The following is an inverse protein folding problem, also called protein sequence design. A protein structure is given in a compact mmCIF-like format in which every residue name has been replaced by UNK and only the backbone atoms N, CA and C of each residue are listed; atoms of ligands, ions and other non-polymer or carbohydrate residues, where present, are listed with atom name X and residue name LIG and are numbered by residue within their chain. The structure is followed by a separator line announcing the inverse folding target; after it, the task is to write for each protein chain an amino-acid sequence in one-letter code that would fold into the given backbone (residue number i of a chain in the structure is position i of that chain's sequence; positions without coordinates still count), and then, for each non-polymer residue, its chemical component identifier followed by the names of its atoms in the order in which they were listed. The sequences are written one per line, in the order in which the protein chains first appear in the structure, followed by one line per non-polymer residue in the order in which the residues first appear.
data_IF_614673734434
#
_entry.id   IF_614673734434
#
_cell.length_a   1.000
_cell.length_b   1.000
_cell.length_c   1.000
_cell.angle_alpha   90.00
_cell.angle_beta   90.00
_cell.angle_gamma   90.00
#
_symmetry.space_group_name_H-M   'P 1'
#
loop_
_entity.id
_entity.type
_entity.pdbx_description
1 polymer ?
#
# COMPACT_ATOMS: atom_id res chain seq x y z
N UNK A 1 -14.58 4.64 14.48
CA UNK A 1 -16.37 4.86 14.66
C UNK A 1 -17.30 5.80 14.74
N UNK A 2 -16.74 7.58 14.46
CA UNK A 2 -17.44 8.27 14.09
C UNK A 2 -17.79 8.87 12.90
N UNK A 3 -17.44 8.27 11.97
CA UNK A 3 -17.35 8.85 10.32
C UNK A 3 -18.79 8.68 9.46
N UNK A 4 -19.30 7.36 10.07
CA UNK A 4 -20.99 6.66 9.12
C UNK A 4 -21.85 8.00 9.98
N UNK A 5 -21.71 8.43 10.89
CA UNK A 5 -22.59 9.28 11.13
C UNK A 5 -22.73 10.98 10.97
N UNK A 6 -21.36 11.07 10.25
CA UNK A 6 -21.84 12.32 9.44
C UNK A 6 -21.97 11.90 7.98
N UNK A 7 -21.49 11.03 7.18
CA UNK A 7 -21.97 10.36 5.96
C UNK A 7 -23.71 9.92 5.88
N UNK A 8 -24.40 9.54 6.59
CA UNK A 8 -26.03 9.68 7.07
C UNK A 8 -26.92 10.81 7.21
N UNK A 9 -25.93 11.76 7.86
CA UNK A 9 -26.56 13.45 8.37
C UNK A 9 -26.84 14.35 6.47
N UNK A 10 -25.31 13.65 5.73
CA UNK A 10 -24.72 14.36 4.03
C UNK A 10 -26.20 14.16 3.72
N UNK A 11 -26.35 12.18 3.02
CA UNK A 11 -27.32 11.98 2.78
C UNK A 11 -28.60 12.06 3.27
N UNK A 12 -28.71 12.18 4.48
CA UNK A 12 -30.31 12.94 4.35
C UNK A 12 -30.52 14.37 4.54
N UNK A 13 -29.73 15.35 3.93
CA UNK A 13 -29.61 16.70 3.25
C UNK A 13 -29.77 16.43 1.83
N UNK A 14 -28.93 15.84 1.29
CA UNK A 14 -29.16 15.95 -0.39
C UNK A 14 -30.33 15.44 -0.64
N UNK A 15 -31.21 14.13 0.25
CA UNK A 15 -32.17 14.02 -0.12
C UNK A 15 -33.87 14.75 -0.12
N UNK A 16 -33.05 15.47 0.84
CA UNK A 16 -34.14 16.61 1.34
C UNK A 16 -34.14 17.81 0.24
N UNK A 17 -33.02 17.86 0.05
CA UNK A 17 -32.26 18.84 -1.08
C UNK A 17 -33.49 18.44 -2.56
N UNK A 18 -33.19 17.78 -3.22
CA UNK A 18 -33.47 16.78 -4.12
C UNK A 18 -35.38 16.85 -4.19
N UNK A 19 -36.13 16.95 -3.10
CA UNK A 19 -37.16 17.30 -2.87
C UNK A 19 -37.80 18.38 -2.79
N UNK A 20 -37.02 19.26 -3.18
CA UNK A 20 -37.12 21.02 -2.77
C UNK A 20 -37.18 21.07 -4.59
N UNK A 21 -36.79 20.79 -5.57
CA UNK A 21 -36.40 20.74 -6.66
C UNK A 21 -37.43 20.05 -7.46
N UNK A 22 -38.18 19.67 -7.65
CA UNK A 22 -39.33 18.73 -8.37
C UNK A 22 -40.87 19.35 -8.24
N UNK A 23 -40.64 21.01 -6.85
CA UNK A 23 -41.60 21.10 -6.93
C UNK A 23 -42.17 23.00 -7.47
N UNK A 24 -41.05 23.40 -8.26
CA UNK A 24 -41.42 25.07 -9.06
C UNK A 24 -40.91 24.15 -10.55
N UNK A 25 -41.90 24.10 -10.66
CA UNK A 25 -41.88 24.65 -12.77
C UNK A 25 -42.71 25.47 -12.37
N UNK A 26 -42.56 26.71 -13.00
CA UNK A 26 -42.86 27.55 -13.98
C UNK A 26 -41.95 28.96 -14.42
N UNK A 27 -42.31 28.87 -15.96
CA UNK A 27 -41.44 30.71 -16.44
C UNK A 27 -41.45 31.44 -16.10
N UNK A 28 -40.47 32.06 -16.48
CA UNK A 28 -39.66 33.76 -17.05
C UNK A 28 -38.31 33.79 -16.32
N UNK A 29 -37.77 34.90 -16.35
CA UNK A 29 -36.26 34.88 -17.36
C UNK A 29 -35.03 34.56 -17.05
N UNK A 30 -34.04 34.22 -18.11
CA UNK A 30 -32.47 34.08 -17.45
C UNK A 30 -31.99 33.90 -16.17
N UNK A 31 -32.36 32.88 -15.38
CA UNK A 31 -32.00 32.32 -13.71
C UNK A 31 -30.75 33.12 -13.51
N UNK A 32 -31.03 33.43 -12.17
CA UNK A 32 -29.07 34.20 -11.86
C UNK A 32 -28.36 32.84 -11.43
N UNK A 33 -27.51 32.71 -12.66
CA UNK A 33 -26.65 31.23 -12.11
C UNK A 33 -25.89 31.31 -11.10
N UNK A 34 -25.62 32.60 -10.50
CA UNK A 34 -24.92 32.74 -9.37
C UNK A 34 -25.13 31.56 -7.93
N UNK A 35 -26.22 31.31 -7.87
CA UNK A 35 -26.56 30.36 -7.05
C UNK A 35 -25.97 29.20 -7.29
N UNK A 36 -26.19 28.63 -8.72
CA UNK A 36 -25.72 27.32 -9.54
C UNK A 36 -24.37 26.85 -9.11
N UNK A 37 -23.43 28.03 -9.97
CA UNK A 37 -22.01 28.53 -9.87
C UNK A 37 -21.56 28.43 -8.84
N UNK A 38 -21.89 29.06 -7.60
CA UNK A 38 -21.69 28.71 -6.31
C UNK A 38 -21.36 27.23 -5.54
N UNK A 39 -22.55 26.99 -5.74
CA UNK A 39 -22.81 25.54 -5.11
C UNK A 39 -21.93 24.51 -6.39
N UNK A 40 -21.85 24.49 -7.12
CA UNK A 40 -20.90 23.73 -8.02
C UNK A 40 -19.30 24.06 -7.53
N UNK A 41 -18.63 25.05 -6.94
CA UNK A 41 -17.27 25.69 -6.86
C UNK A 41 -17.21 25.45 -5.30
N UNK A 42 -18.48 25.18 -4.63
CA UNK A 42 -18.31 24.83 -3.85
C UNK A 42 -18.37 22.44 -3.64
N UNK A 43 -18.58 21.95 -4.18
CA UNK A 43 -18.38 20.73 -4.76
C UNK A 43 -17.51 20.49 -4.97
N UNK A 44 -16.57 21.71 -5.98
CA UNK A 44 -15.38 21.71 -6.34
C UNK A 44 -14.48 21.29 -5.16
N UNK A 45 -14.06 22.64 -4.14
CA UNK A 45 -13.81 22.90 -2.83
C UNK A 45 -13.41 21.65 -2.29
N UNK A 46 -14.78 21.02 -1.74
CA UNK A 46 -15.28 19.88 -0.97
C UNK A 46 -14.39 18.58 -1.82
N UNK A 47 -14.44 18.23 -3.30
CA UNK A 47 -13.95 17.34 -3.86
C UNK A 47 -11.93 17.64 -3.96
N UNK A 48 -11.96 18.69 -3.76
CA UNK A 48 -10.03 18.95 -3.95
C UNK A 48 -9.85 18.50 -2.14
N UNK A 49 -10.48 19.15 -1.54
CA UNK A 49 -10.18 18.75 0.29
C UNK A 49 -10.01 17.16 0.39
N UNK A 50 -11.33 16.71 -0.48
CA UNK A 50 -10.58 14.71 -0.23
C UNK A 50 -9.76 14.46 -1.10
N UNK A 51 -9.80 14.98 -1.91
CA UNK A 51 -8.37 14.53 -3.07
C UNK A 51 -7.09 14.91 -1.81
N UNK A 52 -7.31 16.01 -1.33
CA UNK A 52 -6.04 16.25 -0.50
C UNK A 52 -5.78 15.28 0.41
N UNK A 53 -7.06 15.12 1.37
CA UNK A 53 -7.11 14.07 2.33
C UNK A 53 -6.29 12.36 1.97
N UNK A 54 -7.33 12.05 0.62
CA UNK A 54 -6.37 10.92 0.35
C UNK A 54 -5.32 10.80 -0.51
N UNK A 55 -4.32 11.86 -0.73
CA UNK A 55 -2.89 12.29 -0.91
C UNK A 55 -2.11 11.81 0.65
N UNK A 56 -2.91 12.99 1.44
CA UNK A 56 -2.19 12.49 2.69
C UNK A 56 -2.11 11.58 3.50
N UNK A 57 -3.41 10.45 2.88
CA UNK A 57 -3.54 9.10 3.47
C UNK A 57 -2.70 8.18 3.15
N UNK A 58 -2.54 8.49 1.77
CA UNK A 58 -1.37 7.70 0.82
C UNK A 58 -0.23 7.89 0.88
N UNK A 59 0.27 9.04 0.95
CA UNK A 59 1.59 9.05 1.98
C UNK A 59 1.83 8.63 2.97
N UNK A 60 1.08 8.62 4.01
CA UNK A 60 0.86 8.24 4.95
C UNK A 60 1.56 6.44 5.06
N UNK A 61 0.68 5.79 3.87
CA UNK A 61 0.72 4.81 3.77
C UNK A 61 2.00 4.14 3.28
N UNK A 62 2.53 4.76 2.39
CA UNK A 62 3.86 4.74 1.41
C UNK A 62 4.89 4.71 2.64
N UNK A 63 4.97 5.79 3.84
CA UNK A 63 5.92 6.12 4.92
C UNK A 63 5.76 4.49 5.53
N UNK A 64 4.55 4.01 5.68
CA UNK A 64 4.53 3.18 6.44
C UNK A 64 4.96 1.84 6.06
N UNK A 65 4.92 1.48 4.49
CA UNK A 65 5.15 0.58 3.71
C UNK A 65 6.83 0.72 3.68
N UNK A 66 7.68 1.87 3.22
CA UNK A 66 8.87 1.80 3.49
C UNK A 66 9.67 1.52 4.85
N UNK A 67 8.81 2.06 5.82
CA UNK A 67 9.53 1.43 7.37
C UNK A 67 9.12 0.59 7.60
N UNK A 68 8.22 -0.61 7.36
CA UNK A 68 8.16 -1.91 6.71
C UNK A 68 9.21 -2.62 6.32
N UNK A 69 9.17 -2.48 5.22
CA UNK A 69 10.50 -2.64 4.06
C UNK A 69 11.76 -2.43 4.91
N UNK A 70 12.22 -1.34 5.24
CA UNK A 70 13.56 -1.01 6.03
C UNK A 70 13.71 -1.83 7.41
N UNK A 71 12.35 -2.17 8.15
CA UNK A 71 12.78 -2.88 9.60
C UNK A 71 12.83 -4.19 9.23
N UNK A 72 12.36 -4.95 7.81
CA UNK A 72 12.51 -6.33 7.30
C UNK A 72 13.96 -6.58 6.93
N UNK A 73 14.61 -5.71 6.35
CA UNK A 73 15.93 -5.56 5.66
C UNK A 73 16.93 -5.35 7.10
N UNK A 74 16.63 -4.85 7.98
CA UNK A 74 17.57 -4.70 8.88
C UNK A 74 17.76 -5.46 10.06
N UNK A 75 16.30 -6.59 10.08
CA UNK A 75 16.10 -7.86 10.65
C UNK A 75 16.78 -8.95 9.99
N UNK A 76 17.29 -8.89 8.51
CA UNK A 76 18.15 -9.77 8.13
C UNK A 76 19.59 -9.63 7.62
N UNK A 77 19.62 -8.39 8.28
CA UNK A 77 21.26 -7.93 8.30
C UNK A 77 21.65 -8.21 9.83
N UNK A 78 20.76 -8.06 10.70
CA UNK A 78 21.23 -7.98 12.12
C UNK A 78 21.31 -9.66 12.26
N UNK A 79 20.11 -10.26 11.78
CA UNK A 79 20.44 -12.12 11.66
C UNK A 79 21.43 -12.70 10.64
N UNK A 80 21.76 -11.75 9.85
CA UNK A 80 23.06 -12.03 9.66
C UNK A 80 24.49 -12.31 10.26
N UNK A 81 24.83 -11.19 10.25
CA UNK A 81 25.22 -10.90 11.94
C UNK A 81 25.28 -11.57 13.15
N UNK A 82 24.38 -12.35 13.32
CA UNK A 82 23.84 -12.91 14.44
C UNK A 82 24.73 -14.43 14.32
N UNK A 83 24.51 -14.91 12.81
CA UNK A 83 24.88 -15.86 12.36
C UNK A 83 26.59 -16.16 12.38
N UNK A 84 26.99 -14.74 11.93
CA UNK A 84 28.53 -14.53 11.25
C UNK A 84 29.08 -14.80 13.45
N UNK A 85 28.79 -14.18 14.14
CA UNK A 85 29.26 -13.88 15.42
C UNK A 85 29.34 -15.13 16.28
N UNK A 86 27.71 -16.42 15.82
CA UNK A 86 27.55 -17.63 16.22
C UNK A 86 28.69 -18.40 15.83
N UNK A 87 28.69 -18.30 14.56
CA UNK A 87 30.52 -19.03 13.45
C UNK A 87 31.63 -19.09 14.04
N UNK A 88 32.13 -17.33 14.53
CA UNK A 88 33.22 -17.36 15.13
C UNK A 88 33.28 -17.87 16.61
N UNK A 89 32.02 -17.57 17.06
CA UNK A 89 31.94 -18.21 18.83
C UNK A 89 32.38 -19.79 18.74
N UNK A 90 31.67 -20.61 17.61
CA UNK A 90 31.73 -22.18 17.64
C UNK A 90 33.35 -22.61 16.83
N UNK A 91 33.72 -21.73 16.43
CA UNK A 91 34.95 -21.89 15.56
C UNK A 91 36.17 -21.76 17.03
N UNK A 92 36.08 -20.39 17.91
CA UNK A 92 36.74 -20.65 19.21
C UNK A 92 36.55 -21.50 20.34
N UNK A 93 35.22 -22.35 20.23
CA UNK A 93 35.00 -23.29 20.97
C UNK A 93 35.75 -24.55 20.36
N UNK A 94 35.68 -24.81 19.11
CA UNK A 94 36.61 -25.82 18.43
C UNK A 94 37.87 -25.82 18.72
N UNK A 95 38.64 -24.65 17.93
CA UNK A 95 40.20 -24.30 18.50
C UNK A 95 40.67 -25.04 20.23
N UNK A 96 39.52 -24.35 20.89
CA UNK A 96 40.06 -24.65 22.76
C UNK A 96 40.04 -26.37 22.51
N UNK A 97 38.51 -27.13 21.99
CA UNK A 97 38.97 -28.22 21.72
C UNK A 97 40.26 -29.08 21.29
N UNK A 98 40.22 -28.60 20.23
CA UNK A 98 41.57 -29.25 19.32
C UNK A 98 42.71 -29.00 20.64
N UNK A 99 42.90 -27.50 20.71
CA UNK A 99 44.17 -27.87 21.47
C UNK A 99 44.11 -28.42 23.45
N UNK A 100 42.75 -28.74 23.56
CA UNK A 100 42.88 -29.71 24.58
C UNK A 100 42.99 -31.46 23.99
N UNK A 101 43.44 -31.72 22.47
CA UNK A 101 42.99 -32.93 22.50
C UNK A 101 44.47 -33.17 21.95
N UNK A 102 45.23 -32.32 21.01
CA UNK A 102 46.30 -32.47 20.90
C UNK A 102 47.55 -32.76 21.79
N UNK A 103 47.09 -32.36 23.08
CA UNK A 103 47.69 -32.89 24.19
C UNK A 103 48.37 -34.26 24.81
N UNK A 104 49.50 -34.86 24.03
CA UNK A 104 49.89 -35.60 24.15
C UNK A 104 50.75 -36.00 25.39
N UNK A 105 51.25 -34.29 26.04
CA UNK A 105 52.13 -33.76 27.14
C UNK A 105 51.38 -32.68 27.87
N UNK A 106 52.03 -32.28 28.74
CA UNK A 106 51.50 -30.73 29.58
C UNK A 106 51.31 -29.95 28.50
N UNK A 107 49.87 -29.45 28.45
CA UNK A 107 49.70 -27.88 27.43
C UNK A 107 50.43 -26.78 27.99
N UNK A 108 50.80 -25.73 27.65
CA UNK A 108 50.93 -24.26 27.89
C UNK A 108 50.16 -23.67 28.60
N UNK A 109 49.56 -23.75 30.09
CA UNK A 109 48.19 -22.67 30.48
C UNK A 109 48.11 -21.59 30.04
N UNK A 110 49.14 -20.53 29.63
CA UNK A 110 49.30 -19.05 29.19
C UNK A 110 48.17 -19.44 27.47
N UNK A 111 48.65 -20.58 27.10
CA UNK A 111 47.83 -20.75 26.11
C UNK A 111 46.34 -20.95 25.97
N UNK A 112 45.92 -21.82 26.89
CA UNK A 112 44.82 -22.37 27.33
C UNK A 112 43.81 -21.24 27.62
N UNK A 113 44.67 -20.40 28.93
CA UNK A 113 43.96 -18.93 29.30
C UNK A 113 43.39 -18.39 27.89
N UNK A 114 44.69 -18.08 26.73
CA UNK A 114 44.17 -17.13 25.83
C UNK A 114 43.05 -17.92 25.18
N UNK A 115 43.16 -19.01 24.89
CA UNK A 115 41.89 -19.51 23.81
C UNK A 115 40.34 -19.23 24.80
N UNK A 116 40.14 -19.53 25.97
CA UNK A 116 39.26 -19.18 27.18
C UNK A 116 38.83 -18.27 26.76
N UNK A 117 39.87 -17.11 26.89
CA UNK A 117 39.78 -15.48 26.96
C UNK A 117 38.72 -15.08 25.50
N UNK A 118 39.52 -15.66 24.75
CA UNK A 118 38.92 -15.58 22.73
C UNK A 118 37.67 -16.06 22.65
N UNK A 119 37.46 -17.59 23.45
CA UNK A 119 35.95 -17.65 23.50
C UNK A 119 35.06 -17.24 24.38
N UNK A 120 35.61 -16.54 25.30
CA UNK A 120 34.84 -15.72 26.36
C UNK A 120 33.92 -14.37 25.19
N UNK A 121 35.59 -13.68 24.90
CA UNK A 121 35.15 -13.00 24.11
C UNK A 121 33.98 -12.81 22.84
N UNK A 122 34.24 -14.19 22.24
CA UNK A 122 33.32 -14.30 20.78
C UNK A 122 31.65 -14.72 21.36
N UNK A 123 31.76 -15.51 22.48
CA UNK A 123 30.61 -15.86 22.92
C UNK A 123 29.36 -14.57 23.28
N UNK A 124 30.45 -13.70 24.23
CA UNK A 124 29.70 -12.49 24.41
C UNK A 124 29.23 -11.59 23.35
N UNK A 125 30.19 -11.54 22.02
CA UNK A 125 29.64 -10.89 20.76
C UNK A 125 28.62 -11.76 20.25
N UNK A 126 28.47 -13.31 20.14
CA UNK A 126 27.50 -13.79 19.96
C UNK A 126 26.07 -13.37 20.51
N UNK A 127 26.24 -13.66 21.89
CA UNK A 127 25.09 -13.08 22.72
C UNK A 127 24.56 -11.47 22.21
N UNK A 128 25.63 -10.83 21.97
CA UNK A 128 24.58 -8.97 21.60
C UNK A 128 24.61 -9.22 20.32
N UNK A 129 25.10 -9.73 19.24
CA UNK A 129 24.52 -10.33 18.23
C UNK A 129 23.33 -11.00 17.96
N UNK A 130 22.84 -11.99 19.22
CA UNK A 130 21.69 -12.32 18.96
C UNK A 130 20.61 -11.54 19.66
N UNK A 131 21.08 -10.89 20.49
CA UNK A 131 20.10 -9.74 21.07
C UNK A 131 19.77 -8.80 20.10
N UNK A 132 20.15 -8.17 19.18
CA UNK A 132 20.10 -7.11 18.16
C UNK A 132 19.31 -7.33 17.15
N UNK A 133 19.72 -9.30 16.75
CA UNK A 133 18.93 -9.69 15.74
C UNK A 133 17.14 -9.91 16.37
N UNK A 134 17.27 -10.51 17.77
CA UNK A 134 15.98 -10.71 18.45
C UNK A 134 14.84 -9.30 18.09
N UNK A 135 15.82 -8.07 18.82
CA UNK A 135 15.18 -6.83 18.74
C UNK A 135 15.07 -6.11 17.36
N UNK A 136 15.32 -6.43 16.59
CA UNK A 136 15.35 -5.92 15.08
C UNK A 136 13.94 -6.99 14.41
N UNK A 137 14.02 -8.34 14.52
CA UNK A 137 13.19 -9.31 14.17
C UNK A 137 11.42 -8.84 14.70
N UNK A 138 11.59 -8.20 15.98
CA UNK A 138 10.59 -7.52 17.01
C UNK A 138 10.07 -6.67 16.30
N UNK A 139 11.00 -5.49 15.97
CA UNK A 139 10.50 -4.28 14.94
C UNK A 139 9.98 -4.41 13.70
N UNK A 140 10.39 -5.50 13.05
CA UNK A 140 9.90 -6.06 11.71
C UNK A 140 8.67 -6.42 12.04
N UNK A 141 8.33 -7.32 13.18
CA UNK A 141 6.92 -7.63 13.23
C UNK A 141 6.23 -7.08 13.50
N UNK A 142 6.46 -5.57 14.17
CA UNK A 142 5.72 -4.50 14.75
C UNK A 142 5.03 -3.78 13.13
N UNK A 143 6.09 -3.73 12.65
CA UNK A 143 6.06 -2.67 11.12
C UNK A 143 4.68 -3.20 10.48
N UNK A 144 5.39 -5.02 10.15
CA UNK A 144 4.36 -5.85 9.53
C UNK A 144 2.77 -5.49 9.72
N UNK A 145 2.87 -5.44 11.30
CA UNK A 145 1.36 -6.10 11.51
C UNK A 145 1.04 -4.78 11.77
N UNK A 146 1.27 -3.69 11.80
CA UNK A 146 1.02 -1.91 11.83
C UNK A 146 0.39 -1.87 9.79
N UNK A 147 1.66 -2.23 9.13
CA UNK A 147 0.92 -2.80 7.95
C UNK A 147 -0.74 -3.29 7.49
N UNK A 148 -0.52 -4.62 8.31
CA UNK A 148 -1.31 -5.45 7.72
C UNK A 148 -3.01 -4.78 8.70
N UNK A 149 -2.86 -3.97 9.75
CA UNK A 149 -3.95 -3.35 10.03
C UNK A 149 -4.66 -2.34 9.45
N UNK A 150 -3.52 -1.36 8.77
CA UNK A 150 -3.93 -0.37 7.64
C UNK A 150 -4.49 -1.13 6.50
N UNK A 151 -4.27 -2.04 5.95
CA UNK A 151 -4.67 -2.77 4.73
C UNK A 151 -5.98 -3.04 5.23
N UNK A 152 -6.65 -3.94 6.80
CA UNK A 152 -7.77 -4.57 6.74
C UNK A 152 -8.40 -3.25 7.17
N UNK A 153 -8.05 -2.15 7.25
CA UNK A 153 -8.89 -0.59 7.01
C UNK A 153 -10.09 -0.74 6.22
N UNK A 154 -9.68 -0.94 4.81
CA UNK A 154 -9.85 -1.33 3.62
C UNK A 154 -11.11 -1.86 3.73
N UNK A 155 -11.59 -2.77 4.73
CA UNK A 155 -12.12 -4.31 4.40
C UNK A 155 -13.95 -3.73 4.40
N UNK A 156 -14.66 -4.35 3.09
CA UNK A 156 -16.17 -4.42 3.10
C UNK A 156 -15.87 -2.67 1.69
N UNK A 157 -14.64 -2.31 1.75
CA UNK A 157 -14.71 -1.22 0.37
C UNK A 157 -15.21 -1.89 -1.10
N UNK A 158 -15.61 -1.01 -1.77
CA UNK A 158 -16.10 -1.77 -3.19
C UNK A 158 -15.58 -1.04 -3.77
N UNK A 159 -14.63 -1.50 -4.73
CA UNK A 159 -13.99 -0.84 -5.80
C UNK A 159 -14.66 -1.27 -7.28
N UNK A 160 -15.52 -0.29 -7.68
CA UNK A 160 -15.74 -1.12 -8.79
C UNK A 160 -15.12 -0.31 -10.31
N UNK A 161 -15.03 -1.59 -10.98
CA UNK A 161 -13.99 -1.51 -12.00
C UNK A 161 -14.56 -2.08 -13.42
N UNK A 162 -14.66 -1.22 -14.44
CA UNK A 162 -15.26 -1.57 -15.99
C UNK A 162 -13.96 -2.03 -16.60
N UNK A 163 -14.33 -3.13 -17.19
CA UNK A 163 -13.49 -3.34 -18.58
C UNK A 163 -14.31 -4.20 -19.38
N UNK A 164 -13.28 -4.66 -20.90
CA UNK A 164 -13.71 -5.14 -21.69
C UNK A 164 -14.15 -6.63 -22.12
N UNK A 165 -13.16 -7.39 -20.95
CA UNK A 165 -13.45 -8.63 -20.73
C UNK A 165 -14.39 -9.16 -20.26
N UNK A 166 -15.33 -10.53 -21.10
CA UNK A 166 -16.08 -11.22 -20.57
C UNK A 166 -16.43 -12.75 -20.56
N UNK A 167 -17.31 -13.14 -20.09
CA UNK A 167 -17.00 -14.94 -19.62
C UNK A 167 -15.88 -15.36 -19.04
N UNK A 168 -15.14 -16.32 -18.97
CA UNK A 168 -13.84 -16.59 -18.93
C UNK A 168 -12.45 -15.31 -18.86
N UNK A 169 -12.56 -14.45 -19.24
CA UNK A 169 -11.75 -13.81 -19.72
C UNK A 169 -12.03 -12.90 -17.90
N UNK A 170 -13.31 -12.04 -17.90
CA UNK A 170 -13.65 -11.42 -16.90
C UNK A 170 -13.35 -12.99 -15.18
N UNK A 171 -13.72 -13.51 -15.98
CA UNK A 171 -13.21 -14.54 -14.36
C UNK A 171 -11.79 -14.66 -13.95
N UNK A 172 -11.12 -14.77 -14.75
CA UNK A 172 -9.39 -14.88 -14.73
C UNK A 172 -9.49 -13.65 -14.26
N UNK A 173 -9.41 -12.00 -14.94
CA UNK A 173 -9.42 -11.38 -14.63
C UNK A 173 -9.83 -10.83 -12.94
N UNK A 174 -11.04 -11.54 -12.38
CA UNK A 174 -11.13 -11.41 -11.01
C UNK A 174 -10.30 -11.89 -10.28
N UNK A 175 -9.91 -13.30 -10.30
CA UNK A 175 -9.24 -13.67 -9.75
C UNK A 175 -7.69 -13.60 -9.81
N UNK A 176 -6.99 -12.46 -10.38
CA UNK A 176 -6.18 -12.04 -10.44
C UNK A 176 -6.02 -10.93 -9.20
N UNK A 177 -7.43 -10.48 -8.62
CA UNK A 177 -7.54 -9.47 -7.29
C UNK A 177 -7.56 -10.61 -6.21
N UNK A 178 -7.40 -12.04 -6.16
CA UNK A 178 -8.01 -13.09 -5.17
C UNK A 178 -6.75 -12.49 -4.02
N UNK A 179 -5.55 -12.34 -4.03
CA UNK A 179 -4.70 -12.32 -3.08
C UNK A 179 -5.29 -10.83 -2.64
N UNK A 180 -5.46 -9.77 -2.98
CA UNK A 180 -5.55 -8.40 -2.48
C UNK A 180 -6.53 -8.56 -2.00
N UNK A 181 -8.06 -9.22 -2.18
CA UNK A 181 -8.97 -9.26 -1.54
C UNK A 181 -8.83 -9.74 -0.06
N UNK A 182 -7.92 -11.29 -0.53
CA UNK A 182 -7.88 -11.59 1.27
C UNK A 182 -6.79 -11.12 2.27
N UNK A 183 -5.84 -10.22 2.04
CA UNK A 183 -4.97 -9.37 2.14
C UNK A 183 -6.23 -7.94 3.03
N UNK A 184 -6.60 -7.60 2.17
CA UNK A 184 -7.12 -6.07 2.45
C UNK A 184 -8.90 -6.03 2.98
N UNK A 185 -9.44 -7.14 2.50
CA UNK A 185 -11.46 -7.27 2.83
C UNK A 185 -11.64 -6.39 1.91
N UNK A 186 -11.11 -6.03 0.46
CA UNK A 186 -11.83 -5.31 -0.30
C UNK A 186 -12.63 -5.85 -0.91
N UNK A 187 -13.87 -5.67 -1.98
CA UNK A 187 -14.76 -6.00 -2.56
C UNK A 187 -14.45 -5.46 -4.41
N UNK A 188 -14.08 -6.44 -4.73
CA UNK A 188 -13.87 -5.93 -6.61
C UNK A 188 -15.21 -5.96 -7.02
N UNK A 189 -15.80 -5.20 -7.79
CA UNK A 189 -16.53 -5.28 -8.51
C UNK A 189 -16.95 -5.13 -9.60
N UNK A 190 -16.33 -6.25 -10.93
CA UNK A 190 -15.91 -5.92 -11.67
C UNK A 190 -17.32 -6.03 -13.05
N UNK A 191 -17.59 -4.74 -14.02
CA UNK A 191 -18.32 -5.05 -14.66
C UNK A 191 -18.04 -5.31 -16.15
N UNK A 192 -17.96 -6.52 -16.86
CA UNK A 192 -17.23 -7.04 -18.18
C UNK A 192 -18.36 -6.57 -18.88
N UNK A 193 -18.13 -6.00 -20.28
CA UNK A 193 -19.18 -5.56 -21.66
C UNK A 193 -18.32 -5.17 -22.45
N UNK A 194 -18.80 -4.96 -24.22
CA UNK A 194 -17.90 -5.36 -25.06
C UNK A 194 -17.90 -3.70 -25.21
N UNK A 195 -18.92 -3.01 -24.92
CA UNK A 195 -19.27 -1.73 -25.00
C UNK A 195 -18.32 -0.46 -24.24
N UNK A 196 -18.07 -0.92 -23.13
CA UNK A 196 -17.44 -0.35 -21.79
C UNK A 196 -16.80 1.06 -22.17
N UNK A 197 -15.82 1.37 -23.46
CA UNK A 197 -16.03 2.85 -23.92
C UNK A 197 -17.49 3.78 -23.65
N UNK A 198 -18.45 3.15 -24.42
CA UNK A 198 -19.80 3.95 -24.29
C UNK A 198 -20.51 3.84 -23.16
N UNK A 199 -20.55 3.00 -21.99
CA UNK A 199 -21.00 3.13 -20.80
C UNK A 199 -19.71 3.91 -19.43
N UNK A 200 -18.61 4.01 -20.28
CA UNK A 200 -18.03 5.04 -19.32
C UNK A 200 -18.01 5.98 -19.75
N UNK A 201 -18.74 6.66 -20.75
CA UNK A 201 -18.75 8.05 -21.25
C UNK A 201 -20.19 8.43 -20.48
N UNK A 202 -21.28 7.95 -20.91
CA UNK A 202 -22.11 7.87 -19.74
C UNK A 202 -22.63 7.73 -18.57
N UNK A 203 -21.25 7.23 -17.58
CA UNK A 203 -20.81 7.42 -16.57
C UNK A 203 -20.68 8.16 -16.17
N UNK A 204 -19.19 8.84 -16.88
CA UNK A 204 -18.69 9.81 -16.69
C UNK A 204 -19.96 11.10 -16.58
N UNK A 205 -20.67 10.95 -17.81
CA UNK A 205 -22.12 12.39 -17.86
C UNK A 205 -22.63 12.28 -16.89
N UNK A 206 -22.84 11.17 -16.45
CA UNK A 206 -23.91 10.99 -15.22
C UNK A 206 -23.22 11.75 -13.95
N UNK A 207 -22.32 11.53 -13.93
CA UNK A 207 -21.21 12.31 -12.80
C UNK A 207 -20.98 10.70 -11.40
N UNK A 208 -21.34 9.96 -12.53
CA UNK A 208 -21.13 8.13 -11.91
C UNK A 208 -20.10 7.52 -12.58
N UNK A 209 -18.95 7.61 -12.27
CA UNK A 209 -17.85 6.99 -13.13
C UNK A 209 -17.52 5.79 -11.98
N UNK A 210 -16.66 4.52 -12.78
CA UNK A 210 -15.96 3.88 -11.96
C UNK A 210 -14.69 3.83 -11.78
N UNK A 211 -14.55 3.63 -10.33
CA UNK A 211 -13.27 3.94 -9.99
C UNK A 211 -11.88 3.43 -10.63
N UNK A 212 -12.09 2.33 -11.62
CA UNK A 212 -10.96 1.93 -12.35
C UNK A 212 -11.83 1.22 -13.70
N UNK A 213 -11.11 2.03 -14.72
CA UNK A 213 -11.68 1.25 -16.13
C UNK A 213 -10.41 0.98 -17.02
N UNK A 214 -10.45 -0.26 -17.52
CA UNK A 214 -9.69 -0.94 -18.23
C UNK A 214 -10.03 -0.38 -19.86
N UNK A 215 -9.46 0.11 -20.61
CA UNK A 215 -9.22 0.27 -21.70
C UNK A 215 -8.19 0.38 -22.87
N UNK A 216 -8.69 -0.16 -23.66
CA UNK A 216 -7.70 -0.46 -24.91
C UNK A 216 -7.05 1.22 -25.58
N UNK A 217 -7.21 2.22 -25.35
CA UNK A 217 -7.12 3.25 -25.93
C UNK A 217 -6.89 4.21 -25.33
N UNK A 218 -4.97 4.55 -25.53
CA UNK A 218 -4.24 5.09 -24.85
C UNK A 218 -4.64 6.66 -24.81
N UNK A 219 -4.88 6.87 -26.61
CA UNK A 219 -5.35 8.52 -26.61
C UNK A 219 -6.48 8.99 -25.47
N UNK A 220 -7.68 8.48 -25.18
CA UNK A 220 -8.65 8.93 -24.09
C UNK A 220 -8.06 8.86 -23.03
N UNK A 221 -7.15 8.29 -22.61
CA UNK A 221 -6.53 8.27 -21.29
C UNK A 221 -5.70 9.76 -21.18
N UNK A 222 -5.76 9.87 -21.83
CA UNK A 222 -4.83 12.06 -22.01
C UNK A 222 -6.39 12.84 -22.17
N UNK A 223 -6.83 12.86 -22.92
CA UNK A 223 -8.70 13.48 -22.72
C UNK A 223 -9.24 13.20 -21.75
N UNK A 224 -9.37 12.25 -20.75
CA UNK A 224 -9.87 12.46 -19.48
C UNK A 224 -8.79 12.97 -18.44
N UNK A 225 -7.81 13.02 -18.79
CA UNK A 225 -6.72 14.03 -17.82
C UNK A 225 -6.72 15.27 -17.94
N UNK A 226 -6.95 15.77 -19.65
CA UNK A 226 -7.07 16.98 -19.94
C UNK A 226 -8.49 17.76 -19.00
N UNK A 227 -9.84 16.46 -18.89
CA UNK A 227 -10.82 17.30 -18.78
C UNK A 227 -11.24 17.32 -17.38
N UNK A 228 -10.28 16.53 -16.54
CA UNK A 228 -10.32 16.27 -15.19
C UNK A 228 -11.13 14.81 -14.67
N UNK A 229 -11.56 14.01 -15.92
CA UNK A 229 -12.35 12.87 -15.42
C UNK A 229 -11.39 11.88 -14.88
N UNK A 230 -9.84 11.93 -15.11
CA UNK A 230 -9.21 11.00 -14.29
C UNK A 230 -8.16 11.53 -13.34
N UNK A 231 -8.35 11.10 -12.22
CA UNK A 231 -6.89 11.17 -11.36
C UNK A 231 -5.90 10.55 -11.67
N UNK A 232 -4.74 11.67 -11.40
CA UNK A 232 -3.33 11.05 -12.11
C UNK A 232 -2.86 10.30 -10.51
N UNK A 233 -2.05 9.55 -11.18
CA UNK A 233 -1.30 8.45 -10.69
C UNK A 233 -0.62 9.07 -9.57
N UNK A 234 -0.38 8.80 -8.27
CA UNK A 234 0.42 8.97 -7.65
C UNK A 234 1.95 9.05 -7.56
N UNK A 235 2.60 10.40 -7.27
CA UNK A 235 4.39 9.90 -7.63
C UNK A 235 5.05 9.00 -7.13
N UNK A 236 4.72 8.50 -6.19
CA UNK A 236 5.25 7.00 -5.15
C UNK A 236 5.02 5.98 -5.93
N UNK A 237 3.50 5.77 -6.36
CA UNK A 237 3.52 4.65 -7.74
C UNK A 237 4.58 4.86 -9.13
N UNK A 238 4.06 6.21 -9.44
CA UNK A 238 4.85 6.34 -10.59
C UNK A 238 6.82 5.97 -10.87
N UNK A 239 7.16 6.40 -9.76
CA UNK A 239 8.53 6.06 -8.90
C UNK A 239 8.99 4.64 -9.02
N UNK A 240 8.14 3.68 -8.45
CA UNK A 240 8.06 2.17 -8.59
C UNK A 240 7.80 1.52 -9.80
N UNK A 241 7.18 2.09 -10.56
CA UNK A 241 7.37 1.27 -12.38
C UNK A 241 8.29 2.28 -13.40
N UNK A 242 8.90 3.11 -12.78
CA UNK A 242 9.60 3.51 -13.46
C UNK A 242 10.66 2.37 -14.10
N UNK A 243 11.30 1.98 -15.29
CA UNK A 243 12.20 1.14 -15.59
C UNK A 243 11.50 -0.27 -15.70
N UNK A 244 10.02 -0.93 -15.36
CA UNK A 244 9.33 -1.33 -15.73
C UNK A 244 8.36 -1.49 -17.04
N UNK A 245 8.58 -0.43 -17.61
CA UNK A 245 7.91 -0.19 -18.91
C UNK A 245 8.71 0.43 -19.65
N UNK A 246 8.85 0.49 -20.77
CA UNK A 246 9.60 1.35 -22.20
C UNK A 246 9.03 3.22 -21.96
N UNK A 247 9.70 3.33 -22.31
CA UNK A 247 9.67 5.14 -22.05
C UNK A 247 8.35 5.77 -22.53
N UNK A 248 7.89 5.03 -24.31
CA UNK A 248 7.01 5.26 -24.88
C UNK A 248 5.52 5.05 -24.23
N UNK A 249 5.24 4.78 -22.75
CA UNK A 249 4.20 4.43 -22.30
C UNK A 249 4.14 5.53 -21.38
N UNK A 250 5.22 6.74 -21.04
CA UNK A 250 5.16 7.63 -20.04
C UNK A 250 5.22 9.34 -21.05
N UNK A 251 5.60 9.04 -22.22
CA UNK A 251 5.80 10.40 -23.36
C UNK A 251 3.88 10.57 -24.14
#
# INVERSE_FOLDING_TARGET
MKTHSRLWLILGALLSLALVASACGDDEPAADTSAADAAAAAAQADAAAAEAEAAAAAAEADAAAAEAEAAETAAAEAQAEAYAAAARAADADAALAAAMAEAEGAIDPDVVAELEAELESAAAEAAEAEAAAEAAAAAAAEAEAAMQEMEMSLAGSVVPILGPETGSAAEGFLAGFEPLRERTGIVVRYSGTRDATTELNLAVEAGDPPDIVIIPQPGRILQFGESGDAVAIPDSIMANIGGSYDQFWFD
#
